data_IF_637378496668
#
_entry.id   IF_637378496668
#
_cell.length_a   1.000
_cell.length_b   1.000
_cell.length_c   1.000
_cell.angle_alpha   90.00
_cell.angle_beta   90.00
_cell.angle_gamma   90.00
#
_symmetry.space_group_name_H-M   'P 1'
#
loop_
_entity.id
_entity.type
_entity.pdbx_description
1 polymer ?
#
# COMPACT_ATOMS: atom_id res chain seq x y z
N UNK A 1 10.87 -55.21 1.52
CA UNK A 1 9.84 -53.72 1.06
C UNK A 1 8.62 -54.25 0.52
N UNK A 2 7.67 -53.71 1.51
CA UNK A 2 6.36 -54.38 1.74
C UNK A 2 5.69 -53.45 0.00
N UNK A 3 4.83 -54.07 -0.83
CA UNK A 3 4.11 -53.50 -2.01
C UNK A 3 3.08 -52.54 -1.69
N UNK A 4 3.21 -51.17 -1.57
CA UNK A 4 2.10 -50.40 -1.41
C UNK A 4 0.77 -50.69 -2.01
N UNK A 5 -0.40 -50.84 -1.42
CA UNK A 5 -1.78 -51.29 -2.28
C UNK A 5 -2.48 -50.55 -2.80
N UNK A 6 -2.04 -51.17 -4.09
CA UNK A 6 -2.52 -50.57 -5.50
C UNK A 6 -4.41 -49.77 -5.39
N UNK A 7 -4.81 -50.38 -4.50
CA UNK A 7 -6.29 -49.85 -4.63
C UNK A 7 -6.79 -49.95 -2.43
N UNK A 8 -7.39 -48.78 -2.39
CA UNK A 8 -7.31 -48.30 -0.79
C UNK A 8 -8.91 -48.14 -0.75
N UNK A 9 -9.39 -48.78 0.46
CA UNK A 9 -10.53 -48.33 0.75
C UNK A 9 -10.68 -47.28 1.78
N UNK A 10 -12.22 -46.85 1.61
CA UNK A 10 -11.74 -45.26 2.09
C UNK A 10 -13.28 -45.42 2.74
N UNK A 11 -13.86 -44.28 3.88
CA UNK A 11 -14.70 -44.26 4.47
C UNK A 11 -15.78 -45.38 4.63
N UNK A 12 -14.84 -46.63 5.42
CA UNK A 12 -15.86 -47.58 5.18
C UNK A 12 -16.51 -47.76 6.47
N UNK A 13 -17.66 -47.55 6.81
CA UNK A 13 -18.56 -47.94 7.88
C UNK A 13 -17.92 -49.25 9.09
N UNK A 14 -18.28 -48.93 10.48
CA UNK A 14 -18.42 -49.83 11.46
C UNK A 14 -19.84 -50.84 11.05
N UNK A 15 -20.75 -50.61 10.51
CA UNK A 15 -22.10 -50.48 10.25
C UNK A 15 -22.43 -50.21 8.92
N UNK A 16 -23.65 -51.50 8.46
CA UNK A 16 -24.19 -50.60 6.99
C UNK A 16 -25.90 -51.15 7.53
N UNK A 17 -26.96 -50.96 7.30
CA UNK A 17 -28.05 -50.77 7.30
C UNK A 17 -28.29 -51.14 5.75
N UNK A 18 -29.14 -52.69 5.95
CA UNK A 18 -29.48 -53.80 4.76
C UNK A 18 -30.37 -53.09 3.89
N UNK A 19 -31.30 -52.07 4.54
CA UNK A 19 -32.55 -51.36 3.40
C UNK A 19 -32.00 -50.72 2.92
N UNK A 20 -30.49 -49.44 3.12
CA UNK A 20 -30.30 -48.67 2.22
C UNK A 20 -29.33 -49.20 1.01
N UNK A 21 -29.20 -48.29 0.26
CA UNK A 21 -27.70 -48.48 -0.53
C UNK A 21 -26.81 -48.34 -0.10
N UNK A 22 -25.52 -49.70 0.30
CA UNK A 22 -23.83 -49.31 0.19
C UNK A 22 -23.29 -48.35 -0.67
N UNK A 23 -22.69 -47.64 -0.03
CA UNK A 23 -21.91 -47.13 -0.82
C UNK A 23 -20.18 -46.78 -0.30
N UNK A 24 -19.63 -47.86 -1.52
CA UNK A 24 -18.19 -48.20 -1.14
C UNK A 24 -17.07 -47.54 -1.70
N UNK A 25 -16.46 -46.27 -1.24
CA UNK A 25 -15.19 -45.52 -1.74
C UNK A 25 -14.08 -46.21 -1.57
N UNK A 26 -13.63 -46.10 -2.45
CA UNK A 26 -12.02 -46.91 -2.58
C UNK A 26 -11.42 -45.53 -3.45
N UNK A 27 -10.22 -45.83 -3.52
CA UNK A 27 -9.00 -45.17 -4.44
C UNK A 27 -8.05 -45.70 -5.25
N UNK A 28 -8.06 -46.02 -5.99
CA UNK A 28 -7.02 -46.31 -6.93
C UNK A 28 -5.56 -45.64 -7.34
N UNK A 29 -4.35 -45.94 -6.79
CA UNK A 29 -3.39 -45.36 -7.51
C UNK A 29 -2.95 -45.13 -8.82
N UNK A 30 -1.69 -44.65 -8.73
CA UNK A 30 -1.47 -44.26 -10.28
C UNK A 30 -0.69 -45.29 -10.78
N UNK A 31 -0.42 -46.30 -9.93
CA UNK A 31 0.45 -47.46 -10.25
C UNK A 31 -1.07 -48.16 -10.65
N UNK A 32 -2.04 -48.37 -10.46
CA UNK A 32 -3.35 -49.95 -10.31
C UNK A 32 -3.63 -49.62 -11.96
N UNK A 33 -3.92 -50.69 -12.63
CA UNK A 33 -4.22 -50.06 -13.83
C UNK A 33 -5.94 -51.43 -13.65
N UNK A 34 -6.85 -50.70 -13.70
CA UNK A 34 -7.93 -51.04 -13.86
C UNK A 34 -8.33 -51.53 -14.81
N UNK A 35 -9.00 -52.80 -15.36
CA UNK A 35 -9.97 -53.20 -15.97
C UNK A 35 -11.77 -53.09 -16.04
N UNK A 36 -12.57 -53.27 -16.93
CA UNK A 36 -13.84 -53.40 -16.51
C UNK A 36 -14.10 -54.88 -16.23
N UNK A 37 -13.42 -55.50 -16.22
CA UNK A 37 -13.47 -57.13 -15.60
C UNK A 37 -13.00 -57.13 -14.20
N UNK A 38 -12.48 -55.85 -13.65
CA UNK A 38 -12.52 -55.99 -12.02
C UNK A 38 -13.71 -55.43 -11.45
N UNK A 39 -14.01 -56.22 -10.09
CA UNK A 39 -15.01 -56.10 -9.20
C UNK A 39 -14.64 -55.74 -7.61
N UNK A 40 -15.64 -55.50 -7.23
CA UNK A 40 -15.30 -55.47 -5.51
C UNK A 40 -16.66 -56.40 -5.57
N UNK A 41 -16.05 -57.11 -4.30
CA UNK A 41 -17.24 -57.89 -3.78
C UNK A 41 -17.44 -57.71 -2.28
N UNK A 42 -18.74 -57.87 -1.66
CA UNK A 42 -18.78 -57.99 -0.07
C UNK A 42 -18.28 -59.75 0.36
N UNK A 43 -17.46 -59.97 0.92
CA UNK A 43 -17.42 -61.38 1.20
C UNK A 43 -17.83 -61.23 3.20
N UNK A 44 -17.89 -62.32 3.50
CA UNK A 44 -17.95 -62.38 4.98
C UNK A 44 -16.44 -62.78 5.59
N UNK A 45 -16.44 -62.70 6.71
CA UNK A 45 -14.39 -62.62 7.33
C UNK A 45 -14.40 -64.35 7.45
N UNK A 46 -12.91 -64.10 7.18
CA UNK A 46 -12.62 -66.10 7.15
C UNK A 46 -13.11 -66.71 5.97
N UNK A 47 -13.38 -65.66 4.60
CA UNK A 47 -13.75 -66.66 3.52
C UNK A 47 -11.92 -66.89 3.26
N UNK A 48 -11.74 -67.97 1.93
CA UNK A 48 -10.56 -68.64 1.47
C UNK A 48 -10.73 -68.33 0.04
N UNK A 49 -11.66 -68.32 -0.55
CA UNK A 49 -11.43 -68.33 -1.95
C UNK A 49 -11.96 -66.84 -2.59
N UNK A 50 -12.29 -66.63 -3.73
CA UNK A 50 -13.24 -65.41 -4.21
C UNK A 50 -14.18 -65.91 -4.56
N UNK A 51 -14.73 -66.89 -4.83
CA UNK A 51 -15.82 -67.19 -5.18
C UNK A 51 -16.54 -67.77 -3.98
N UNK A 52 -16.34 -67.60 -2.90
CA UNK A 52 -17.33 -67.31 -1.45
C UNK A 52 -17.81 -65.27 -1.47
N UNK A 53 -17.84 -65.14 -2.13
CA UNK A 53 -18.68 -63.43 -2.02
C UNK A 53 -19.77 -63.39 -1.84
N UNK A 54 -20.58 -62.71 -1.07
CA UNK A 54 -21.86 -62.80 -0.73
C UNK A 54 -22.70 -62.00 -1.84
N UNK A 55 -22.09 -61.19 -2.56
CA UNK A 55 -22.80 -59.82 -3.36
C UNK A 55 -21.57 -59.45 -4.27
N UNK A 56 -21.73 -59.04 -5.23
CA UNK A 56 -21.08 -58.17 -6.18
C UNK A 56 -21.18 -56.77 -6.67
N UNK A 57 -20.15 -55.86 -7.05
CA UNK A 57 -20.87 -55.08 -8.29
C UNK A 57 -19.08 -54.83 -8.79
N UNK A 58 -19.26 -54.69 -10.26
CA UNK A 58 -18.03 -54.58 -11.21
C UNK A 58 -17.56 -52.82 -10.81
N UNK A 59 -16.36 -52.80 -10.87
CA UNK A 59 -15.62 -52.09 -10.34
C UNK A 59 -15.91 -50.55 -11.90
N UNK A 60 -16.56 -49.04 -11.64
CA UNK A 60 -16.47 -48.34 -12.19
C UNK A 60 -15.29 -47.26 -12.39
N UNK A 61 -15.30 -46.66 -12.98
CA UNK A 61 -14.08 -45.55 -12.48
C UNK A 61 -15.02 -44.06 -13.50
N UNK A 62 -14.47 -42.97 -12.82
CA UNK A 62 -14.88 -41.70 -13.15
C UNK A 62 -14.75 -41.74 -14.99
N UNK A 63 -15.46 -41.10 -15.78
CA UNK A 63 -15.10 -40.10 -17.04
C UNK A 63 -14.12 -39.59 -17.36
N UNK A 64 -13.11 -39.26 -16.22
CA UNK A 64 -11.68 -38.37 -16.14
C UNK A 64 -11.20 -39.66 -15.62
N UNK A 65 -10.99 -40.40 -15.52
CA UNK A 65 -9.98 -41.29 -15.23
C UNK A 65 -9.07 -41.38 -16.54
N UNK A 66 -7.64 -41.56 -16.07
CA UNK A 66 -6.44 -41.52 -17.13
C UNK A 66 -5.31 -42.68 -16.56
N UNK A 67 -4.78 -43.67 -17.29
CA UNK A 67 -3.71 -44.76 -16.62
C UNK A 67 -2.98 -43.41 -15.94
N UNK A 68 -2.40 -44.05 -14.97
CA UNK A 68 -1.21 -43.71 -13.83
C UNK A 68 -2.04 -42.27 -12.94
N UNK A 69 -2.98 -41.88 -13.21
CA UNK A 69 -3.23 -40.78 -12.19
C UNK A 69 -4.01 -41.75 -10.75
N UNK A 70 -3.96 -41.07 -9.82
CA UNK A 70 -4.62 -40.99 -8.57
C UNK A 70 -5.96 -40.65 -8.89
N UNK A 71 -7.32 -41.88 -8.13
CA UNK A 71 -8.65 -41.54 -8.65
C UNK A 71 -9.32 -41.94 -7.45
N UNK A 72 -10.56 -41.36 -6.91
CA UNK A 72 -11.28 -41.73 -6.21
C UNK A 72 -12.74 -42.17 -6.54
N UNK A 73 -13.47 -43.43 -6.31
CA UNK A 73 -14.42 -44.27 -6.99
C UNK A 73 -15.42 -44.26 -6.20
N UNK A 74 -16.65 -44.96 -6.24
CA UNK A 74 -17.70 -45.04 -5.84
C UNK A 74 -18.08 -46.35 -6.28
N UNK A 75 -18.62 -47.94 -5.85
CA UNK A 75 -19.00 -49.03 -5.99
C UNK A 75 -20.43 -48.58 -4.96
N UNK A 76 -21.35 -49.40 -5.72
CA UNK A 76 -22.30 -49.10 -5.22
C UNK A 76 -23.20 -50.55 -5.34
N UNK A 77 -23.73 -50.96 -4.02
CA UNK A 77 -24.38 -52.35 -3.81
C UNK A 77 -26.07 -51.93 -3.25
N UNK A 78 -26.29 -52.32 -3.99
CA UNK A 78 -28.37 -52.40 -4.55
C UNK A 78 -28.63 -52.94 -2.65
N UNK A 79 -29.79 -52.09 -2.15
CA UNK A 79 -30.04 -52.95 -0.73
C UNK A 79 -30.51 -54.58 -0.67
N UNK A 80 -31.38 -54.88 -1.96
CA UNK A 80 -31.99 -56.01 -2.03
C UNK A 80 -30.60 -57.44 -2.17
N UNK A 81 -29.56 -57.23 -2.68
CA UNK A 81 -28.50 -57.84 -2.24
C UNK A 81 -27.74 -57.96 -1.12
N UNK A 82 -27.97 -57.15 -0.12
CA UNK A 82 -27.56 -57.05 0.73
C UNK A 82 -27.45 -57.95 2.13
N UNK A 83 -26.42 -57.98 2.70
CA UNK A 83 -26.65 -59.27 4.03
C UNK A 83 -27.78 -59.00 4.89
N UNK A 84 -28.45 -59.74 4.90
CA UNK A 84 -29.56 -59.78 6.18
C UNK A 84 -28.27 -59.43 8.03
N UNK A 85 -29.17 -58.37 8.48
CA UNK A 85 -29.38 -58.12 9.87
C UNK A 85 -28.40 -59.20 10.43
N UNK A 86 -27.18 -59.22 11.27
CA UNK A 86 -26.80 -60.27 11.81
C UNK A 86 -25.30 -59.78 12.25
N UNK A 87 -24.59 -60.83 13.32
CA UNK A 87 -23.70 -60.80 13.78
C UNK A 87 -22.18 -61.33 13.10
N UNK A 88 -22.67 -61.67 11.74
CA UNK A 88 -21.76 -61.98 10.94
C UNK A 88 -20.94 -60.35 10.50
N UNK A 89 -19.51 -60.57 10.57
CA UNK A 89 -18.62 -59.52 9.99
C UNK A 89 -18.51 -59.98 8.57
N UNK A 90 -18.28 -58.79 7.45
CA UNK A 90 -18.58 -58.74 6.40
C UNK A 90 -17.15 -57.65 6.14
N UNK A 91 -16.46 -57.79 4.96
CA UNK A 91 -15.65 -56.90 4.27
C UNK A 91 -15.41 -56.72 2.80
N UNK A 92 -15.19 -55.46 2.12
CA UNK A 92 -15.14 -54.94 0.91
C UNK A 92 -13.79 -55.78 -0.04
N UNK A 93 -13.99 -56.63 -0.82
CA UNK A 93 -12.75 -57.29 -1.17
C UNK A 93 -12.73 -56.27 -2.82
N UNK A 94 -11.27 -56.13 -3.33
CA UNK A 94 -11.46 -55.78 -4.48
C UNK A 94 -10.47 -56.87 -5.52
N UNK A 95 -10.90 -57.47 -6.31
CA UNK A 95 -10.95 -58.35 -7.44
C UNK A 95 -10.41 -57.77 -8.99
N UNK A 96 -9.47 -57.96 -9.58
CA UNK A 96 -9.28 -58.16 -10.73
C UNK A 96 -9.63 -58.74 -11.40
N UNK A 97 -9.49 -58.38 -12.82
CA UNK A 97 -9.60 -59.44 -14.05
C UNK A 97 -8.59 -60.88 -13.98
N UNK A 98 -8.10 -61.24 -12.97
CA UNK A 98 -7.05 -62.29 -13.06
C UNK A 98 -7.64 -62.93 -11.94
N UNK A 99 -8.63 -62.41 -11.48
CA UNK A 99 -9.23 -62.97 -10.24
C UNK A 99 -8.58 -63.37 -8.98
N UNK A 100 -7.50 -62.08 -8.80
CA UNK A 100 -6.11 -61.72 -7.44
C UNK A 100 -7.13 -61.05 -6.50
N UNK A 101 -7.43 -61.27 -5.37
CA UNK A 101 -7.80 -60.43 -4.20
C UNK A 101 -7.10 -59.08 -3.96
N UNK A 102 -7.13 -58.10 -4.37
CA UNK A 102 -5.46 -56.56 -4.44
C UNK A 102 -6.17 -56.30 -3.32
N UNK A 103 -6.90 -56.36 -2.76
CA UNK A 103 -7.07 -55.05 -1.23
C UNK A 103 -8.54 -55.53 -1.19
N UNK A 104 -8.43 -55.45 0.44
CA UNK A 104 -9.05 -55.91 1.58
C UNK A 104 -9.83 -54.52 2.36
N UNK A 105 -11.00 -54.55 3.07
CA UNK A 105 -11.71 -52.89 3.92
C UNK A 105 -10.95 -53.80 5.28
N UNK A 106 -11.02 -52.60 6.03
CA UNK A 106 -11.61 -53.20 7.74
C UNK A 106 -12.91 -53.90 7.16
N UNK A 107 -13.34 -54.60 8.11
CA UNK A 107 -14.55 -55.75 8.98
C UNK A 107 -15.31 -54.54 9.21
N UNK A 108 -16.86 -54.76 8.57
CA UNK A 108 -17.85 -54.05 9.02
C UNK A 108 -18.89 -55.01 9.19
N UNK A 109 -20.54 -54.84 10.15
CA UNK A 109 -21.58 -55.33 10.21
C UNK A 109 -23.03 -54.97 9.26
N UNK A 110 -23.61 -55.79 9.27
CA UNK A 110 -25.11 -55.44 8.52
C UNK A 110 -25.71 -55.37 9.83
N UNK A 111 -26.76 -54.27 10.38
CA UNK A 111 -27.21 -54.11 11.20
C UNK A 111 -28.89 -53.41 11.11
N UNK A 112 -29.88 -53.68 11.62
CA UNK A 112 -31.00 -52.70 11.39
C UNK A 112 -31.01 -51.64 12.43
N UNK A 113 -31.26 -50.64 11.49
CA UNK A 113 -31.12 -49.18 12.09
C UNK A 113 -31.63 -48.68 13.57
N UNK A 114 -30.62 -48.63 14.61
CA UNK A 114 -31.21 -48.21 15.96
C UNK A 114 -32.08 -47.04 16.30
N UNK A 115 -33.43 -47.58 16.52
CA UNK A 115 -34.65 -46.49 16.80
C UNK A 115 -33.57 -44.94 17.40
N UNK A 116 -34.13 -43.71 16.70
CA UNK A 116 -33.31 -42.06 17.19
C UNK A 116 -33.97 -41.79 18.71
N UNK A 117 -34.83 -43.15 18.95
CA UNK A 117 -35.73 -42.60 20.44
C UNK A 117 -34.66 -42.98 21.56
N UNK A 118 -33.55 -43.38 21.19
CA UNK A 118 -32.67 -43.61 22.42
C UNK A 118 -32.44 -42.11 23.21
N UNK A 119 -32.45 -42.61 24.33
CA UNK A 119 -32.33 -41.66 25.40
C UNK A 119 -30.91 -40.87 25.70
N UNK A 120 -30.21 -40.11 25.66
CA UNK A 120 -29.05 -39.96 25.97
C UNK A 120 -29.15 -38.72 27.70
N UNK A 121 -28.23 -39.38 28.09
CA UNK A 121 -28.24 -38.41 29.52
C UNK A 121 -27.03 -36.98 29.34
N UNK A 122 -27.72 -36.36 29.73
CA UNK A 122 -26.74 -34.89 29.97
C UNK A 122 -26.68 -34.28 31.32
N UNK A 123 -25.48 -33.92 31.72
CA UNK A 123 -25.47 -33.09 32.86
C UNK A 123 -25.61 -31.37 32.77
N UNK A 124 -26.80 -31.36 33.69
CA UNK A 124 -27.08 -29.89 33.50
C UNK A 124 -25.72 -28.75 34.15
N UNK A 125 -25.26 -28.56 33.25
CA UNK A 125 -24.49 -26.96 33.73
C UNK A 125 -24.82 -26.07 34.37
N UNK A 126 -25.08 -26.53 35.97
CA UNK A 126 -25.42 -25.40 36.98
C UNK A 126 -24.96 -24.37 36.55
N UNK A 127 -25.17 -23.19 36.10
CA UNK A 127 -24.24 -22.22 36.84
C UNK A 127 -23.47 -21.94 37.98
N UNK A 128 -22.37 -21.63 37.70
CA UNK A 128 -21.19 -21.08 38.74
C UNK A 128 -21.81 -20.59 40.52
N UNK A 129 -22.92 -20.35 40.09
CA UNK A 129 -23.70 -19.48 41.85
C UNK A 129 -24.28 -20.54 42.74
N UNK A 130 -24.77 -21.96 42.97
CA UNK A 130 -25.29 -22.89 43.61
C UNK A 130 -24.28 -23.80 44.03
N UNK A 131 -23.28 -23.75 45.01
CA UNK A 131 -22.63 -24.27 45.58
C UNK A 131 -23.13 -24.28 47.05
N UNK A 132 -23.84 -25.03 47.77
CA UNK A 132 -24.48 -25.05 49.26
C UNK A 132 -25.54 -25.87 49.26
N UNK A 133 -25.30 -27.20 49.67
CA UNK A 133 -26.24 -27.80 49.99
C UNK A 133 -26.14 -29.36 49.54
N UNK A 134 -25.39 -30.40 49.76
CA UNK A 134 -25.79 -31.31 49.32
C UNK A 134 -26.32 -32.09 48.05
N UNK A 135 -26.00 -31.83 46.88
CA UNK A 135 -26.70 -31.30 45.69
C UNK A 135 -26.39 -32.98 44.82
N UNK A 136 -27.93 -33.46 44.58
CA UNK A 136 -27.90 -34.46 44.11
C UNK A 136 -27.62 -34.03 42.46
N UNK A 137 -26.60 -34.63 42.03
CA UNK A 137 -26.13 -34.36 40.39
C UNK A 137 -27.41 -34.68 39.44
N UNK A 138 -28.48 -33.51 39.05
CA UNK A 138 -29.48 -33.74 38.31
C UNK A 138 -29.10 -33.80 36.80
N UNK A 139 -29.20 -35.39 36.42
CA UNK A 139 -29.31 -35.84 35.08
C UNK A 139 -30.27 -35.40 33.97
N UNK A 140 -30.41 -35.04 32.99
CA UNK A 140 -31.09 -34.55 32.26
C UNK A 140 -30.93 -35.40 31.37
N UNK A 141 -32.37 -36.78 30.97
CA UNK A 141 -32.59 -37.74 30.13
C UNK A 141 -33.45 -36.78 29.21
N UNK A 142 -32.76 -36.72 27.72
CA UNK A 142 -33.59 -35.86 26.43
C UNK A 142 -33.68 -37.78 25.37
N UNK A 143 -33.91 -37.59 24.60
CA UNK A 143 -34.43 -38.26 23.29
C UNK A 143 -33.41 -37.22 22.68
N UNK A 144 -32.39 -38.89 21.68
CA UNK A 144 -31.01 -38.12 21.19
C UNK A 144 -31.29 -37.43 19.89
N UNK A 145 -32.69 -37.95 19.38
CA UNK A 145 -33.36 -36.63 18.03
C UNK A 145 -33.57 -35.66 18.52
N UNK A 146 -33.82 -35.03 19.61
CA UNK A 146 -34.42 -34.16 20.37
C UNK A 146 -33.20 -33.36 20.63
N UNK A 147 -31.92 -33.69 21.36
CA UNK A 147 -30.62 -33.15 21.54
C UNK A 147 -30.07 -32.81 19.87
N UNK A 148 -30.25 -34.02 18.97
CA UNK A 148 -29.51 -33.43 17.46
C UNK A 148 -30.42 -32.37 16.95
N UNK A 149 -31.49 -32.18 16.92
CA UNK A 149 -32.03 -31.33 16.35
C UNK A 149 -32.01 -30.45 16.54
N UNK A 150 -31.56 -29.71 18.39
CA UNK A 150 -31.44 -28.94 18.94
C UNK A 150 -30.17 -28.20 17.97
N UNK A 151 -29.07 -29.29 18.62
CA UNK A 151 -27.32 -28.72 17.71
C UNK A 151 -27.63 -28.29 16.54
N UNK A 152 -28.28 -29.38 15.53
CA UNK A 152 -28.37 -28.71 14.39
C UNK A 152 -29.05 -27.46 14.30
N UNK A 153 -29.83 -26.59 14.59
CA UNK A 153 -30.70 -25.54 14.46
C UNK A 153 -29.64 -24.13 15.41
N UNK A 154 -28.91 -25.14 16.14
CA UNK A 154 -27.61 -23.63 16.91
C UNK A 154 -27.03 -23.48 15.72
N UNK A 155 -26.45 -24.74 14.97
CA UNK A 155 -24.91 -25.10 14.02
C UNK A 155 -25.82 -23.31 13.00
N UNK A 156 -26.60 -23.99 12.35
CA UNK A 156 -27.72 -23.44 11.30
C UNK A 156 -27.67 -21.79 11.93
N UNK A 157 -28.07 -21.64 12.78
CA UNK A 157 -27.96 -20.34 13.49
C UNK A 157 -26.46 -19.48 13.42
N UNK A 158 -25.54 -19.85 13.88
CA UNK A 158 -24.74 -19.90 14.00
C UNK A 158 -23.56 -19.55 12.60
N UNK A 159 -24.08 -19.95 11.90
CA UNK A 159 -23.63 -19.91 10.12
C UNK A 159 -24.60 -18.86 9.28
N UNK A 160 -25.85 -18.83 9.93
CA UNK A 160 -26.51 -17.69 9.51
C UNK A 160 -25.60 -16.41 10.00
N UNK A 161 -25.24 -16.35 10.95
CA UNK A 161 -24.58 -15.37 11.74
C UNK A 161 -23.48 -14.57 11.35
N UNK A 162 -22.66 -15.73 10.86
CA UNK A 162 -21.40 -15.59 10.58
C UNK A 162 -21.45 -15.22 9.16
N UNK A 163 -22.61 -16.05 8.21
CA UNK A 163 -22.46 -15.44 6.80
C UNK A 163 -23.07 -13.91 6.77
N UNK A 164 -24.10 -13.41 7.63
CA UNK A 164 -24.31 -11.75 8.12
C UNK A 164 -23.04 -11.12 8.18
N UNK A 165 -22.30 -11.33 9.01
CA UNK A 165 -20.99 -10.68 9.53
C UNK A 165 -19.78 -9.99 8.62
N UNK A 166 -20.11 -11.71 7.65
CA UNK A 166 -19.21 -11.53 6.44
C UNK A 166 -19.64 -10.54 5.57
N UNK A 167 -20.89 -10.69 5.09
CA UNK A 167 -21.46 -9.33 4.18
C UNK A 167 -20.89 -8.36 4.32
N UNK A 168 -21.25 -7.36 5.83
CA UNK A 168 -21.22 -6.47 5.93
C UNK A 168 -20.19 -6.05 6.51
N UNK A 169 -19.10 -6.93 6.55
CA UNK A 169 -17.52 -6.59 6.41
C UNK A 169 -16.85 -6.59 4.99
N UNK A 170 -17.30 -7.12 4.06
CA UNK A 170 -17.32 -7.15 2.97
C UNK A 170 -17.47 -5.40 2.04
N UNK A 171 -18.83 -4.89 2.46
CA UNK A 171 -19.61 -3.90 2.70
C UNK A 171 -18.65 -2.82 3.15
N UNK A 172 -18.26 -2.76 4.14
CA UNK A 172 -17.19 -1.81 4.97
C UNK A 172 -16.00 -1.62 4.71
N UNK A 173 -15.43 -2.97 3.79
CA UNK A 173 -13.85 -3.15 3.08
C UNK A 173 -14.15 -2.77 1.66
N UNK A 174 -15.36 -2.17 1.01
CA UNK A 174 -15.24 -1.95 -0.67
C UNK A 174 -15.74 -0.12 -0.04
N UNK A 175 -16.25 0.34 1.20
CA UNK A 175 -16.68 1.38 1.23
C UNK A 175 -14.94 2.31 1.74
N UNK A 176 -14.45 1.55 2.48
CA UNK A 176 -13.20 2.10 2.82
C UNK A 176 -12.62 1.86 2.00
N UNK A 177 -12.41 1.06 0.54
CA UNK A 177 -11.52 1.67 0.07
C UNK A 177 -11.63 2.34 -1.36
N UNK A 178 -13.24 2.91 -1.10
CA UNK A 178 -13.50 3.83 -2.10
C UNK A 178 -13.20 4.95 -1.69
N UNK A 179 -13.54 4.92 -0.35
CA UNK A 179 -13.05 6.33 0.71
C UNK A 179 -11.56 6.64 0.68
N UNK A 180 -10.63 5.72 0.25
CA UNK A 180 -9.36 5.83 0.13
C UNK A 180 -8.97 6.36 -0.94
N UNK A 181 -9.22 5.81 -2.00
CA UNK A 181 -9.21 6.38 -3.41
C UNK A 181 -9.52 7.32 -3.64
N UNK A 182 -11.12 8.30 -3.06
CA UNK A 182 -10.92 9.78 -2.77
C UNK A 182 -10.08 10.05 -2.44
N UNK A 183 -9.50 10.12 -1.04
CA UNK A 183 -8.51 10.68 0.27
C UNK A 183 -7.28 10.86 -0.97
N UNK A 184 -7.00 9.98 -1.88
CA UNK A 184 -5.52 9.63 -2.40
C UNK A 184 -5.61 10.58 -3.64
N UNK A 185 -6.74 10.61 -4.48
CA UNK A 185 -6.99 11.70 -5.32
C UNK A 185 -6.97 13.22 -4.65
N UNK A 186 -7.79 13.75 -3.92
CA UNK A 186 -7.70 14.85 -3.27
C UNK A 186 -5.66 15.18 -2.50
N UNK A 187 -5.51 13.93 -1.95
CA UNK A 187 -3.93 14.67 -1.65
C UNK A 187 -2.78 14.69 -3.27
N UNK A 188 -3.48 13.57 -3.63
CA UNK A 188 -2.65 14.39 -5.30
C UNK A 188 -2.81 15.57 -5.57
N UNK A 189 -4.05 15.78 -5.81
CA UNK A 189 -4.41 17.01 -6.20
C UNK A 189 -3.94 18.39 -5.69
N UNK A 190 -3.86 18.25 -4.33
CA UNK A 190 -2.88 19.26 -3.41
C UNK A 190 -1.56 19.56 -3.06
N UNK A 191 -1.31 18.04 -3.28
CA UNK A 191 0.65 18.32 -3.83
C UNK A 191 1.28 18.61 -5.14
N UNK A 192 -0.22 18.95 -5.97
CA UNK A 192 0.33 19.16 -7.36
C UNK A 192 0.63 20.45 -7.42
N UNK A 193 -1.11 21.33 -6.83
CA UNK A 193 -1.00 22.21 -6.28
C UNK A 193 0.34 23.26 -5.54
N UNK A 194 0.72 22.61 -4.83
CA UNK A 194 1.67 23.41 -3.74
C UNK A 194 2.90 23.33 -5.02
N UNK A 195 3.10 22.39 -5.56
CA UNK A 195 4.27 22.30 -6.36
C UNK A 195 4.19 22.98 -7.23
N UNK A 196 3.01 23.35 -8.07
CA UNK A 196 3.22 24.98 -8.85
C UNK A 196 3.49 25.99 -8.43
N UNK A 197 2.81 25.88 -7.08
CA UNK A 197 3.34 27.69 -5.92
C UNK A 197 4.62 27.56 -5.78
N UNK A 198 5.44 26.36 -5.71
CA UNK A 198 6.41 26.38 -5.46
C UNK A 198 7.41 26.65 -6.61
N UNK A 199 6.72 26.55 -7.63
CA UNK A 199 7.77 26.77 -9.19
C UNK A 199 7.30 27.87 -9.31
N UNK A 200 6.26 28.29 -9.28
CA UNK A 200 5.65 30.42 -9.68
C UNK A 200 6.59 30.91 -8.45
N UNK A 201 6.68 30.69 -7.22
CA UNK A 201 7.71 31.42 -6.51
C UNK A 201 9.19 31.09 -7.02
N UNK A 202 9.92 30.08 -7.18
CA UNK A 202 11.33 29.84 -7.51
C UNK A 202 11.70 31.02 -8.50
N UNK A 203 10.71 30.60 -9.86
CA UNK A 203 11.16 31.90 -11.14
C UNK A 203 10.58 33.36 -10.46
N UNK A 204 9.62 33.18 -9.37
CA UNK A 204 9.63 34.78 -9.42
C UNK A 204 10.83 35.75 -8.65
N UNK A 205 10.95 34.43 -7.79
CA UNK A 205 12.55 35.20 -7.32
C UNK A 205 13.83 34.51 -7.95
N UNK A 206 13.57 34.27 -9.08
CA UNK A 206 14.36 34.17 -10.15
C UNK A 206 14.59 35.67 -11.04
N UNK A 207 13.23 35.95 -11.18
CA UNK A 207 13.08 37.23 -11.62
C UNK A 207 13.57 38.89 -11.28
N UNK A 208 13.12 38.49 -9.86
CA UNK A 208 13.46 39.76 -8.69
C UNK A 208 14.91 39.56 -9.02
N UNK A 209 15.76 38.53 -8.77
CA UNK A 209 17.27 38.61 -8.73
C UNK A 209 18.04 38.79 -9.82
N UNK A 210 17.49 38.69 -11.05
CA UNK A 210 18.05 39.38 -12.15
C UNK A 210 17.51 40.69 -12.32
N UNK A 211 16.51 41.22 -11.97
CA UNK A 211 16.27 42.70 -12.12
C UNK A 211 16.80 43.45 -10.97
N UNK A 212 17.33 42.73 -9.59
CA UNK A 212 17.92 43.31 -8.77
C UNK A 212 19.26 43.25 -9.32
N UNK A 213 20.20 42.57 -9.85
CA UNK A 213 21.56 42.69 -10.98
C UNK A 213 21.68 43.42 -11.97
N UNK A 214 20.29 43.75 -12.48
CA UNK A 214 20.27 44.65 -13.60
C UNK A 214 20.39 45.97 -12.90
N UNK A 215 19.57 46.73 -11.84
CA UNK A 215 19.55 47.93 -10.94
C UNK A 215 20.87 47.84 -10.69
N UNK A 216 21.95 46.69 -9.83
CA UNK A 216 23.08 47.61 -9.11
C UNK A 216 23.67 47.79 -10.23
N UNK A 217 24.12 46.64 -11.85
CA UNK A 217 24.51 47.50 -12.96
C UNK A 217 24.55 48.67 -13.18
N UNK A 218 22.98 49.19 -13.32
CA UNK A 218 23.42 50.73 -13.48
C UNK A 218 23.77 51.68 -12.63
N UNK A 219 23.13 51.10 -10.92
CA UNK A 219 23.98 52.07 -9.88
C UNK A 219 25.66 52.25 -10.04
N UNK A 220 25.99 50.87 -10.11
CA UNK A 220 27.67 51.31 -10.51
C UNK A 220 27.93 52.20 -11.50
N UNK A 221 27.09 52.47 -12.26
CA UNK A 221 27.40 52.95 -13.75
C UNK A 221 27.14 54.32 -13.40
N UNK A 222 26.18 55.05 -12.44
CA UNK A 222 25.75 55.77 -11.91
C UNK A 222 26.65 56.41 -11.20
N UNK A 223 27.04 55.66 -10.31
CA UNK A 223 28.12 55.83 -9.29
C UNK A 223 29.67 56.43 -10.17
N UNK A 224 30.04 55.72 -10.91
CA UNK A 224 31.10 55.81 -11.59
C UNK A 224 30.83 57.41 -12.57
N UNK A 225 30.30 57.91 -12.77
CA UNK A 225 29.59 58.85 -13.28
C UNK A 225 29.75 60.19 -12.13
N UNK A 226 29.16 60.15 -11.36
CA UNK A 226 29.19 60.76 -10.77
C UNK A 226 30.79 60.77 -10.17
N UNK A 227 31.32 60.17 -9.86
CA UNK A 227 32.59 60.46 -9.07
C UNK A 227 33.61 61.14 -10.02
N UNK A 228 33.69 60.40 -11.70
CA UNK A 228 34.22 61.21 -12.81
C UNK A 228 33.54 63.04 -12.93
N UNK A 229 32.53 62.97 -12.41
CA UNK A 229 31.86 64.36 -12.63
C UNK A 229 32.55 65.02 -11.45
N UNK A 230 32.41 64.58 -10.17
CA UNK A 230 32.96 65.32 -8.74
C UNK A 230 34.32 65.52 -9.14
N UNK A 231 34.63 64.66 -9.59
CA UNK A 231 36.55 64.97 -10.02
C UNK A 231 36.28 66.14 -10.99
N UNK A 232 36.06 66.39 -12.17
CA UNK A 232 35.72 67.22 -12.88
C UNK A 232 35.59 68.70 -12.30
N UNK A 233 34.14 68.85 -11.38
CA UNK A 233 33.83 69.90 -10.80
C UNK A 233 35.32 70.07 -9.79
N UNK A 234 35.63 69.17 -9.24
CA UNK A 234 36.77 69.64 -8.12
C UNK A 234 38.01 70.18 -8.95
N UNK A 235 38.32 70.09 -10.21
CA UNK A 235 39.37 70.56 -11.58
C UNK A 235 39.02 71.82 -11.49
N UNK A 236 37.81 71.82 -12.02
CA UNK A 236 37.31 73.40 -12.33
C UNK A 236 37.40 74.10 -11.69
N UNK A 237 36.69 73.87 -10.38
CA UNK A 237 36.94 75.04 -9.18
C UNK A 237 38.40 74.90 -8.89
N UNK A 238 39.52 74.66 -9.04
CA UNK A 238 40.71 74.77 -8.39
C UNK A 238 41.38 75.56 -9.54
N UNK A 239 41.15 75.45 -10.81
CA UNK A 239 41.43 76.23 -11.86
C UNK A 239 40.84 77.76 -12.00
N UNK A 240 39.76 77.75 -11.70
CA UNK A 240 39.09 78.57 -11.12
C UNK A 240 39.33 79.67 -10.42
N UNK A 241 39.70 78.93 -8.91
CA UNK A 241 40.73 80.21 -8.08
C UNK A 241 41.67 80.59 -8.18
N UNK A 242 42.83 79.66 -9.51
CA UNK A 242 43.93 79.74 -9.53
C UNK A 242 43.78 81.00 -10.28
N UNK A 243 43.15 81.15 -11.56
CA UNK A 243 42.30 82.43 -12.15
C UNK A 243 41.93 83.66 -11.39
N UNK A 244 40.88 83.51 -10.82
CA UNK A 244 40.62 84.74 -9.78
C UNK A 244 41.70 84.91 -8.76
N UNK A 245 43.01 84.45 -8.03
CA UNK A 245 43.70 84.62 -7.77
C UNK A 245 44.80 85.67 -8.44
N UNK A 246 45.08 84.85 -10.27
CA UNK A 246 45.66 85.88 -11.31
C UNK A 246 45.08 87.39 -11.13
N UNK A 247 43.59 87.10 -11.30
CA UNK A 247 42.93 88.42 -11.66
C UNK A 247 43.51 89.40 -10.51
N UNK A 248 43.44 88.75 -9.46
CA UNK A 248 43.41 89.56 -7.98
C UNK A 248 44.73 90.10 -8.14
N UNK A 249 46.11 89.43 -8.64
CA UNK A 249 47.04 89.66 -8.27
C UNK A 249 47.29 90.88 -9.43
N UNK A 250 47.12 90.71 -10.52
CA UNK A 250 47.05 91.40 -12.02
C UNK A 250 45.75 92.91 -11.47
N UNK A 251 44.77 92.85 -10.59
CA UNK A 251 44.24 94.33 -10.27
C UNK A 251 45.22 94.64 -9.29
N UNK A 252 45.46 94.33 -8.38
CA UNK A 252 47.45 94.76 -7.61
C UNK A 252 47.91 95.30 -7.90
N UNK A 253 48.79 94.65 -9.28
CA UNK A 253 49.26 95.34 -10.05
C UNK A 253 49.08 96.40 -10.91
N UNK A 254 47.78 96.85 -11.38
CA UNK A 254 47.50 97.60 -12.00
C UNK A 254 47.31 98.56 -11.24
N UNK A 255 46.84 98.64 -9.63
CA UNK A 255 46.36 99.86 -8.94
C UNK A 255 48.08 100.45 -8.58
N UNK A 256 48.81 99.66 -8.33
CA UNK A 256 50.21 99.84 -8.25
C UNK A 256 51.20 100.57 -9.11
N UNK A 257 50.63 99.88 -10.55
CA UNK A 257 51.07 101.13 -12.07
C UNK A 257 50.41 102.72 -11.89
N UNK A 258 48.97 102.58 -11.47
CA UNK A 258 48.36 103.64 -11.57
C UNK A 258 48.54 104.74 -10.49
N UNK A 259 49.39 104.30 -10.04
CA UNK A 259 49.41 104.89 -8.06
C UNK A 259 51.30 105.68 -8.82
N UNK A 260 51.97 104.82 -9.63
CA UNK A 260 53.23 105.32 -10.00
C UNK A 260 53.09 106.46 -11.25
N UNK A 261 52.08 105.65 -12.27
CA UNK A 261 52.07 106.97 -13.40
C UNK A 261 51.44 108.07 -12.57
N UNK A 262 50.51 108.27 -11.76
CA UNK A 262 50.09 109.37 -10.77
C UNK A 262 51.04 110.22 -10.41
N UNK A 263 51.99 109.36 -9.88
CA UNK A 263 53.16 110.12 -8.86
C UNK A 263 54.26 110.72 -10.13
N UNK A 264 54.52 109.87 -11.08
CA UNK A 264 55.29 110.30 -12.13
C UNK A 264 54.83 111.67 -12.91
N UNK A 265 53.50 111.51 -12.79
CA UNK A 265 52.31 112.82 -13.84
C UNK A 265 52.49 113.87 -12.40
N UNK A 266 52.59 113.58 -11.56
CA UNK A 266 52.44 115.21 -10.37
C UNK A 266 53.85 115.37 -10.39
N UNK A 267 54.66 114.25 -10.81
CA UNK A 267 56.21 115.11 -10.69
C UNK A 267 56.80 115.98 -11.95
N UNK A 268 55.88 115.51 -13.29
CA UNK A 268 55.95 115.93 -14.34
C UNK A 268 55.40 116.85 -14.14
N UNK A 269 54.09 117.81 -13.67
CA UNK A 269 53.25 118.66 -13.43
C UNK A 269 54.02 119.53 -12.85
N UNK A 270 54.64 118.75 -11.58
CA UNK A 270 55.87 120.20 -11.06
C UNK A 270 57.09 120.34 -11.94
N UNK A 271 57.95 119.54 -12.15
CA UNK A 271 58.88 120.24 -13.62
C UNK A 271 58.32 120.93 -14.32
N UNK A 272 57.17 120.65 -15.15
CA UNK A 272 56.51 122.01 -16.02
C UNK A 272 56.32 122.98 -15.48
N UNK A 273 55.95 123.68 -13.94
CA UNK A 273 55.43 124.48 -13.27
C UNK A 273 56.62 125.06 -12.95
N UNK A 274 57.76 124.42 -12.92
CA UNK A 274 59.14 124.45 -12.25
C UNK A 274 59.86 125.45 -13.63
N UNK A 275 59.82 124.49 -14.85
CA UNK A 275 60.17 125.43 -16.53
C UNK A 275 59.14 127.02 -16.84
N UNK A 276 57.90 126.66 -16.45
CA UNK A 276 57.04 127.75 -16.68
C UNK A 276 57.52 128.79 -15.46
N UNK A 277 57.56 128.71 -14.28
CA UNK A 277 57.83 129.48 -13.55
C UNK A 277 59.27 129.84 -13.75
N UNK A 278 60.24 129.47 -14.45
CA UNK A 278 61.89 129.96 -15.07
C UNK A 278 61.75 130.53 -16.24
N UNK A 279 60.60 130.47 -16.73
CA UNK A 279 59.98 131.28 -18.32
C UNK A 279 59.39 132.40 -17.77
N UNK A 280 58.63 132.62 -16.70
CA UNK A 280 57.91 133.66 -16.34
C UNK A 280 59.15 134.85 -15.77
N UNK A 281 60.06 134.58 -14.89
CA UNK A 281 61.18 135.41 -14.29
C UNK A 281 61.84 135.81 -15.74
N UNK A 282 61.97 135.25 -16.95
CA UNK A 282 62.49 135.60 -18.65
C UNK A 282 61.68 136.66 -19.28
N UNK A 283 60.16 136.79 -18.65
CA UNK A 283 59.67 138.01 -19.59
C UNK A 283 58.67 138.00 -18.55
N UNK A 284 58.75 139.97 -17.88
CA UNK A 284 57.55 140.54 -17.41
C UNK A 284 57.07 141.26 -18.94
N UNK A 285 55.98 141.71 -18.48
CA UNK A 285 54.78 142.25 -19.44
C UNK A 285 55.32 143.32 -20.50
N UNK A 286 54.40 142.68 -21.52
CA UNK A 286 53.69 144.25 -22.26
C UNK A 286 52.13 143.69 -22.29
#
# INVERSE_FOLDING_TARGET
>A
MDKQPTAVFRNVGQSYFPQTRVECHYSLTSEHRWSSCDWIGIFEVGWSSVKQYYTYTWVLVPESYAEGTNVNCCALFHSFYLPHPSPKEYQFVYVNKDGEACAFSRSFTFCAPKPLEELETLKEEKGEEEEEDGEEELLLVIPRAQLLQSQLDECLKRQADIQQALQEAKEEAENEREHNKIAKMEWELEREAMKGEITELRDNLRYNSDTLKKMEGKHKDVRYSQENLTYELSKLMAEKAESEQRVRDLEEDMKVLTSQEKAENTELERKVFQTSNILVYIYPET
#
